data_IF_271856025925
#
_entry.id   IF_271856025925
#
_cell.length_a   1.000
_cell.length_b   1.000
_cell.length_c   1.000
_cell.angle_alpha   90.00
_cell.angle_beta   90.00
_cell.angle_gamma   90.00
#
_symmetry.space_group_name_H-M   'P 1'
#
loop_
_entity.id
_entity.type
_entity.pdbx_description
1 polymer ?
#
# COMPACT_ATOMS: atom_id res chain seq x y z
N UNK A 1 -11.81 -0.05 -16.54
CA UNK A 1 -10.59 0.19 -15.95
C UNK A 1 -10.31 0.73 -14.70
N UNK A 2 -10.18 0.09 -13.84
CA UNK A 2 -9.99 0.90 -12.23
C UNK A 2 -9.39 2.11 -12.53
N UNK A 3 -9.18 3.56 -11.93
CA UNK A 3 -8.01 4.39 -12.21
C UNK A 3 -7.55 4.32 -10.75
N UNK A 4 -6.54 4.06 -10.72
CA UNK A 4 -5.67 4.13 -9.56
C UNK A 4 -4.60 4.92 -9.80
N UNK A 5 -4.40 5.93 -8.23
CA UNK A 5 -3.21 6.86 -8.09
C UNK A 5 -2.30 6.13 -6.76
N UNK A 6 -1.28 6.73 -7.02
CA UNK A 6 -0.02 6.66 -5.80
C UNK A 6 -0.33 7.73 -5.28
N UNK A 7 0.18 7.26 -4.11
CA UNK A 7 0.62 8.76 -3.06
C UNK A 7 1.79 8.15 -2.25
N UNK A 8 2.79 9.19 -2.46
CA UNK A 8 4.41 8.77 -2.51
C UNK A 8 5.30 8.23 -3.93
N UNK A 9 6.06 9.38 -3.78
CA UNK A 9 7.21 8.52 -5.27
C UNK A 9 8.48 7.82 -4.64
N UNK A 10 8.04 6.97 -3.64
CA UNK A 10 9.58 6.13 -2.84
C UNK A 10 10.01 4.82 -4.19
N UNK A 11 10.64 4.16 -3.74
CA UNK A 11 11.28 3.05 -4.42
C UNK A 11 9.94 1.78 -4.41
N UNK A 12 9.25 1.89 -3.42
CA UNK A 12 7.82 0.96 -3.83
C UNK A 12 7.02 1.37 -4.72
N UNK A 13 7.01 2.92 -4.81
CA UNK A 13 6.02 3.40 -5.23
C UNK A 13 6.42 2.90 -7.22
N UNK A 14 8.12 2.88 -7.47
CA UNK A 14 8.28 2.43 -8.70
C UNK A 14 7.81 0.96 -8.91
N UNK A 15 7.81 -0.05 -8.16
CA UNK A 15 7.44 -1.16 -7.92
C UNK A 15 5.99 -1.49 -8.60
N UNK A 16 4.89 -0.62 -7.92
CA UNK A 16 3.55 -0.78 -7.85
C UNK A 16 3.29 -0.02 -9.24
N UNK A 17 4.41 0.96 -9.98
CA UNK A 17 3.99 2.06 -11.18
C UNK A 17 4.70 0.96 -12.08
N UNK A 18 5.39 0.29 -12.19
CA UNK A 18 5.58 -0.90 -13.19
C UNK A 18 5.02 -2.17 -13.31
N UNK A 19 4.23 -2.22 -12.06
CA UNK A 19 2.99 -3.51 -12.01
C UNK A 19 1.91 -3.20 -12.56
N UNK A 20 1.54 -2.09 -12.51
CA UNK A 20 0.00 -1.11 -12.86
C UNK A 20 0.22 -0.82 -14.36
N UNK A 21 1.35 -0.79 -14.82
CA UNK A 21 1.52 -0.78 -16.48
C UNK A 21 1.44 -1.65 -17.22
N UNK A 22 1.56 -3.20 -16.54
CA UNK A 22 1.30 -4.12 -17.65
C UNK A 22 -0.05 -5.11 -16.97
N UNK A 23 -1.02 -3.97 -16.38
CA UNK A 23 -2.43 -4.53 -16.24
C UNK A 23 -3.11 -4.22 -16.94
N UNK A 24 -4.20 -4.90 -17.56
CA UNK A 24 -5.48 -5.00 -18.52
C UNK A 24 -6.39 -3.87 -17.89
N UNK A 25 -6.83 -4.18 -16.61
CA UNK A 25 -8.07 -3.77 -15.66
C UNK A 25 -7.62 -2.65 -15.28
N UNK A 26 -6.73 -2.06 -14.86
CA UNK A 26 -5.93 -0.93 -13.94
C UNK A 26 -5.45 0.31 -14.61
N UNK A 27 -5.79 1.84 -15.20
CA UNK A 27 -5.15 2.28 -15.20
C UNK A 27 -4.07 3.04 -14.30
N UNK A 28 -2.78 3.33 -14.74
CA UNK A 28 -1.91 4.23 -13.75
C UNK A 28 -2.55 6.06 -14.38
N UNK A 29 -2.97 6.52 -13.20
CA UNK A 29 -4.12 7.64 -13.30
C UNK A 29 -3.30 8.72 -13.33
N UNK A 30 -3.13 8.36 -11.50
CA UNK A 30 -2.45 9.65 -11.11
C UNK A 30 -1.14 9.10 -9.82
N UNK A 31 -0.36 10.65 -9.85
CA UNK A 31 0.81 10.02 -8.67
C UNK A 31 0.48 11.52 -8.10
N UNK A 32 1.03 11.46 -6.39
CA UNK A 32 1.14 12.75 -5.94
C UNK A 32 2.56 12.42 -5.04
N UNK A 33 2.90 13.41 -5.12
CA UNK A 33 4.54 13.59 -4.54
C UNK A 33 4.22 15.07 -3.97
N UNK A 34 5.07 14.94 -2.38
CA UNK A 34 4.66 16.58 -1.83
C UNK A 34 6.26 17.53 -2.62
N UNK A 35 6.63 17.05 -3.69
CA UNK A 35 7.63 17.48 -4.66
C UNK A 35 7.18 17.44 -6.17
N UNK A 36 6.58 18.89 -6.94
CA UNK A 36 5.93 18.70 -8.14
C UNK A 36 6.63 17.98 -9.00
N UNK A 37 7.98 18.48 -8.84
CA UNK A 37 8.29 18.03 -10.22
C UNK A 37 9.24 16.54 -9.82
N UNK A 38 9.10 15.81 -8.70
CA UNK A 38 9.48 14.26 -8.60
C UNK A 38 7.94 13.55 -9.08
N UNK A 39 6.91 14.22 -8.72
CA UNK A 39 5.56 13.86 -9.27
C UNK A 39 5.91 13.68 -10.88
N UNK A 40 6.08 14.82 -11.55
CA UNK A 40 6.20 15.18 -12.96
C UNK A 40 6.78 14.45 -13.21
N UNK A 41 8.13 14.11 -12.81
CA UNK A 41 9.18 13.14 -13.47
C UNK A 41 8.53 11.64 -13.18
N UNK A 42 8.25 11.13 -12.15
CA UNK A 42 7.23 10.14 -12.19
C UNK A 42 6.31 9.60 -12.83
N UNK A 43 5.26 10.56 -13.10
CA UNK A 43 4.35 10.60 -14.71
C UNK A 43 4.75 9.81 -15.55
N UNK A 44 5.67 11.26 -16.49
CA UNK A 44 6.54 10.93 -17.34
C UNK A 44 7.02 9.43 -17.45
N UNK A 45 7.77 8.87 -16.53
CA UNK A 45 8.24 7.79 -16.44
C UNK A 45 7.18 6.71 -16.98
N UNK A 46 6.54 6.24 -15.95
CA UNK A 46 5.23 5.17 -16.15
C UNK A 46 4.29 5.62 -16.86
N UNK A 47 4.02 6.46 -17.43
CA UNK A 47 3.09 7.03 -18.23
C UNK A 47 1.70 6.92 -17.37
N UNK A 48 1.55 8.35 -16.34
CA UNK A 48 0.40 8.28 -15.88
C UNK A 48 -0.71 9.34 -15.82
N UNK A 49 -1.48 9.92 -16.16
CA UNK A 49 -2.53 10.38 -17.11
C UNK A 49 -1.82 12.32 -15.85
N UNK A 50 -1.57 12.08 -14.82
CA UNK A 50 -1.92 13.07 -13.82
C UNK A 50 -1.06 12.92 -13.07
N UNK A 51 -0.73 13.90 -12.22
CA UNK A 51 0.15 14.64 -11.50
C UNK A 51 -0.03 15.53 -10.57
N UNK A 52 -0.10 15.72 -9.23
CA UNK A 52 -0.10 16.52 -8.43
C UNK A 52 1.11 17.09 -7.15
N UNK A 53 1.25 17.99 -7.06
CA UNK A 53 2.23 18.83 -5.95
C UNK A 53 2.05 18.30 -4.19
N UNK A 54 0.78 17.88 -4.39
CA UNK A 54 -0.04 17.51 -3.22
C UNK A 54 -0.79 16.41 -2.60
N UNK A 55 -0.87 15.39 -2.13
CA UNK A 55 -1.73 14.91 -1.64
C UNK A 55 -3.79 15.34 -1.74
N UNK A 56 -3.45 16.26 -0.77
CA UNK A 56 -4.97 16.80 -0.86
C UNK A 56 -5.70 17.45 -2.11
N UNK A 57 -4.78 17.87 -3.39
CA UNK A 57 -4.76 18.31 -4.69
C UNK A 57 -5.68 17.15 -5.44
N UNK A 58 -4.40 15.82 -5.30
CA UNK A 58 -5.17 14.28 -5.92
C UNK A 58 -6.61 13.79 -5.61
N UNK A 59 -6.30 14.02 -3.95
CA UNK A 59 -7.37 13.65 -3.96
C UNK A 59 -9.04 14.31 -3.68
N UNK A 60 -9.25 15.90 -4.41
CA UNK A 60 -9.65 16.66 -5.19
C UNK A 60 -10.08 15.84 -6.38
N UNK A 61 -9.25 14.84 -6.96
CA UNK A 61 -9.92 14.51 -8.60
C UNK A 61 -10.54 13.39 -8.09
N UNK A 62 -11.82 13.69 -9.13
CA UNK A 62 -13.24 12.80 -8.81
C UNK A 62 -12.97 11.48 -9.54
N UNK A 63 -11.89 11.70 -10.46
CA UNK A 63 -11.55 10.56 -11.43
C UNK A 63 -10.71 9.28 -10.36
N UNK A 64 -10.25 9.85 -9.50
CA UNK A 64 -9.56 8.80 -9.17
C UNK A 64 -10.10 7.73 -8.06
N UNK A 65 -10.07 6.74 -8.40
CA UNK A 65 -10.94 5.56 -7.34
C UNK A 65 -9.93 5.04 -6.54
N UNK A 66 -9.28 4.33 -6.79
CA UNK A 66 -8.31 3.46 -5.94
C UNK A 66 -7.13 4.53 -5.46
N UNK A 67 -6.71 4.35 -4.21
CA UNK A 67 -5.46 5.19 -3.52
C UNK A 67 -4.27 4.01 -2.85
N UNK A 68 -3.15 4.11 -4.02
CA UNK A 68 -1.79 3.39 -3.50
C UNK A 68 -1.47 3.91 -2.28
N UNK A 69 -1.26 3.44 -1.35
CA UNK A 69 -0.18 4.52 -0.05
C UNK A 69 1.10 3.83 -0.34
N UNK A 70 2.15 5.22 -0.43
CA UNK A 70 3.71 4.08 -0.90
C UNK A 70 4.37 5.51 -0.02
N UNK A 71 3.79 5.83 1.62
CA UNK A 71 4.64 6.71 1.84
C UNK A 71 5.52 6.11 3.25
N UNK A 72 6.09 6.89 4.01
CA UNK A 72 7.05 6.12 5.07
C UNK A 72 5.62 5.13 6.14
N UNK A 73 5.90 4.08 7.02
CA UNK A 73 5.13 4.00 7.80
C UNK A 73 4.34 4.86 8.78
N UNK A 74 5.53 5.54 9.55
CA UNK A 74 4.30 6.71 10.29
C UNK A 74 3.57 7.69 9.93
N UNK A 75 3.40 7.68 8.63
CA UNK A 75 2.06 8.43 7.65
C UNK A 75 0.66 7.76 7.21
N UNK A 76 0.76 6.66 7.20
CA UNK A 76 0.29 5.60 6.69
C UNK A 76 -1.22 5.72 7.30
N UNK A 77 -1.22 5.91 8.67
CA UNK A 77 -2.70 6.06 8.83
C UNK A 77 -3.73 7.78 9.11
N UNK A 78 -2.94 8.81 9.13
CA UNK A 78 -2.87 10.28 8.37
C UNK A 78 -3.57 10.16 6.71
N UNK A 79 -2.48 8.95 6.20
CA UNK A 79 -2.94 9.42 4.40
C UNK A 79 -4.04 8.67 4.39
N UNK A 80 -4.21 7.29 4.74
CA UNK A 80 -5.89 6.32 4.17
C UNK A 80 -6.63 7.13 5.52
N UNK A 81 -6.65 7.63 6.25
CA UNK A 81 -7.68 8.70 6.70
C UNK A 81 -8.46 9.97 5.90
N UNK A 82 -7.21 10.48 5.10
CA UNK A 82 -7.46 11.57 4.34
C UNK A 82 -8.26 10.46 2.67
N UNK A 83 -8.04 9.75 2.39
CA UNK A 83 -8.20 9.29 0.99
C UNK A 83 -10.01 8.22 1.58
N UNK A 84 -10.26 7.76 2.97
CA UNK A 84 -11.40 7.23 2.93
C UNK A 84 -12.39 8.79 3.09
N UNK A 85 -11.71 9.76 4.01
CA UNK A 85 -12.53 11.33 4.33
C UNK A 85 -12.75 11.95 2.65
N UNK A 86 -11.95 11.78 1.64
CA UNK A 86 -12.15 11.84 -0.16
C UNK A 86 -13.08 10.63 -0.61
N UNK A 87 -13.77 9.88 0.16
CA UNK A 87 -14.41 8.50 -0.16
C UNK A 87 -13.62 7.98 -1.55
N UNK A 88 -12.47 7.63 -1.43
CA UNK A 88 -11.24 6.99 -1.82
C UNK A 88 -10.98 5.54 -1.35
N UNK A 89 -11.29 4.33 -2.29
CA UNK A 89 -11.11 3.08 -2.08
C UNK A 89 -8.88 3.34 -1.45
N UNK A 90 -8.82 2.86 -1.20
CA UNK A 90 -7.20 2.31 -0.49
C UNK A 90 -6.75 1.29 0.01
N UNK A 91 -5.77 1.32 -1.25
CA UNK A 91 -4.95 -0.12 -0.89
C UNK A 91 -3.23 0.56 0.09
N UNK A 92 -3.17 0.29 1.21
CA UNK A 92 -2.08 0.73 1.95
C UNK A 92 -0.64 -0.03 2.15
N UNK A 93 0.26 0.10 2.00
CA UNK A 93 1.31 -0.59 2.23
C UNK A 93 1.36 -1.37 3.77
N UNK A 94 2.32 -1.99 3.46
CA UNK A 94 2.78 -2.75 5.09
C UNK A 94 3.89 -1.97 5.69
N UNK A 95 4.25 -1.49 6.90
CA UNK A 95 3.37 -2.19 7.92
C UNK A 95 1.80 -1.22 8.11
N UNK A 96 1.03 -1.50 8.13
CA UNK A 96 -0.59 -1.15 7.85
C UNK A 96 -0.60 0.46 8.56
N UNK A 97 -0.45 0.24 10.12
CA UNK A 97 -0.13 1.35 10.76
C UNK A 97 0.62 1.46 12.30
N UNK A 98 0.98 2.63 13.11
CA UNK A 98 1.91 2.16 14.01
C UNK A 98 1.64 1.92 14.87
N UNK A 99 0.20 1.37 15.26
CA UNK A 99 -0.68 0.80 16.47
C UNK A 99 -1.55 0.00 15.99
N UNK A 100 -2.47 -0.77 17.34
CA UNK A 100 -3.81 -1.60 16.97
C UNK A 100 -4.85 -0.09 16.86
N UNK A 101 -5.15 0.98 17.99
CA UNK A 101 -6.35 1.88 17.70
C UNK A 101 -6.05 2.88 16.62
N UNK A 102 -4.94 2.80 15.94
CA UNK A 102 -5.26 3.68 14.34
C UNK A 102 -5.56 2.46 13.14
N UNK A 103 -5.07 1.20 13.70
CA UNK A 103 -6.03 0.37 12.44
C UNK A 103 -7.12 0.41 13.38
N UNK A 104 -8.05 0.07 14.22
CA UNK A 104 -9.59 0.11 14.21
C UNK A 104 -10.31 0.99 14.31
N UNK A 105 -9.51 2.24 13.96
CA UNK A 105 -9.76 3.85 13.59
C UNK A 105 -10.39 3.73 12.35
N UNK A 106 -9.54 3.66 11.42
CA UNK A 106 -9.29 2.95 9.96
C UNK A 106 -10.29 2.45 9.37
N UNK A 107 -10.89 1.26 9.94
CA UNK A 107 -10.98 0.24 9.20
C UNK A 107 -12.32 0.55 9.53
N UNK A 108 -12.52 1.23 10.88
CA UNK A 108 -14.04 1.21 11.27
C UNK A 108 -14.86 2.55 10.41
N UNK A 109 -14.17 3.46 10.06
CA UNK A 109 -14.15 4.87 8.98
C UNK A 109 -14.47 3.80 7.62
N UNK A 110 -13.60 3.33 7.24
CA UNK A 110 -13.60 2.44 6.03
C UNK A 110 -14.99 1.88 5.81
N UNK A 111 -15.68 1.35 7.17
CA UNK A 111 -16.47 0.40 7.03
C UNK A 111 -18.24 1.15 6.91
N UNK A 112 -18.13 2.46 7.55
CA UNK A 112 -18.79 3.18 7.48
C UNK A 112 -19.44 4.42 6.36
N UNK A 113 -18.05 4.33 5.76
CA UNK A 113 -17.86 5.72 3.88
C UNK A 113 -18.55 3.98 3.18
N UNK A 114 -18.53 2.15 3.42
CA UNK A 114 -17.97 1.20 2.66
C UNK A 114 -17.72 1.47 1.69
N UNK A 115 -16.30 1.69 2.09
CA UNK A 115 -15.10 1.90 1.19
C UNK A 115 -14.15 0.49 1.54
N UNK A 116 -13.37 -0.27 0.15
CA UNK A 116 -12.45 -0.54 0.65
C UNK A 116 -11.54 -0.46 1.22
N UNK A 117 -10.54 -0.77 1.95
CA UNK A 117 -9.71 -0.59 2.32
C UNK A 117 -8.62 -2.03 2.82
N UNK A 118 -7.53 -1.57 2.28
CA UNK A 118 -6.68 -3.06 2.88
C UNK A 118 -5.30 -3.00 2.64
N UNK A 119 -4.70 -3.59 3.58
CA UNK A 119 -3.05 -3.52 3.27
C UNK A 119 -2.15 -4.38 2.16
N UNK A 120 -1.32 -4.01 1.87
CA UNK A 120 -0.35 -4.62 0.78
C UNK A 120 0.65 -5.96 1.12
N UNK A 121 0.00 -6.38 1.89
CA UNK A 121 0.80 -7.23 2.39
C UNK A 121 1.18 -8.44 1.23
N UNK A 122 2.35 -8.30 0.75
CA UNK A 122 2.30 -9.70 -0.74
C UNK A 122 2.11 -10.52 -0.65
N UNK A 123 2.37 -11.48 0.53
CA UNK A 123 2.84 -12.75 0.78
C UNK A 123 1.02 -13.45 0.99
N UNK A 124 -0.18 -12.52 1.53
CA UNK A 124 -0.97 -13.27 1.60
C UNK A 124 -1.94 -13.14 0.32
N UNK A 125 -1.13 -11.99 -0.47
CA UNK A 125 -1.74 -12.55 -1.77
C UNK A 125 -1.14 -13.95 -3.25
N UNK A 126 -0.21 -14.29 -2.26
CA UNK A 126 0.76 -14.95 -3.40
C UNK A 126 -0.17 -16.38 -3.93
N UNK A 127 0.05 -17.04 -4.90
CA UNK A 127 -0.57 -18.47 -5.46
C UNK A 127 -0.25 -18.98 -4.43
N UNK A 128 1.29 -19.60 -3.99
CA UNK A 128 1.69 -20.27 -2.94
C UNK A 128 0.87 -20.50 -1.58
N UNK A 129 -0.06 -18.90 -1.07
CA UNK A 129 -1.04 -19.22 -0.16
C UNK A 129 -1.61 -20.21 -0.17
N UNK A 130 -2.50 -20.12 -1.15
CA UNK A 130 -3.75 -21.18 -1.45
C UNK A 130 -3.01 -22.74 -1.41
N UNK A 131 -2.32 -22.78 -1.84
CA UNK A 131 -1.34 -24.16 -2.26
C UNK A 131 -1.10 -24.56 -0.42
N UNK A 132 -0.55 -23.70 0.13
CA UNK A 132 -0.56 -23.94 1.71
C UNK A 132 -1.83 -24.42 2.06
N UNK A 133 -2.59 -23.42 2.12
CA UNK A 133 -4.10 -23.67 2.87
C UNK A 133 -4.48 -24.98 2.29
N UNK A 134 -4.23 -25.31 0.73
CA UNK A 134 -4.74 -26.24 0.67
C UNK A 134 -4.50 -27.23 1.23
N UNK A 135 -3.06 -28.02 1.10
CA UNK A 135 -2.13 -29.30 1.74
C UNK A 135 -2.57 -29.06 3.44
N UNK A 136 -2.49 -28.17 4.18
CA UNK A 136 -3.35 -27.51 5.18
C UNK A 136 -4.57 -28.73 5.24
N UNK A 137 -5.68 -27.92 4.83
CA UNK A 137 -6.95 -28.74 4.62
C UNK A 137 -7.49 -29.99 4.17
N UNK A 138 -6.67 -30.79 3.29
CA UNK A 138 -6.73 -32.06 2.66
C UNK A 138 -6.44 -32.68 3.57
N UNK A 139 -5.88 -32.18 4.57
CA UNK A 139 -4.67 -33.50 5.14
C UNK A 139 -3.53 -33.47 4.48
N UNK A 140 -2.83 -33.27 3.50
CA UNK A 140 -1.84 -33.73 3.05
C UNK A 140 -0.36 -33.83 3.89
N UNK A 141 -0.17 -33.24 4.97
CA UNK A 141 0.96 -33.40 5.77
C UNK A 141 0.40 -33.27 7.22
N UNK A 142 -0.56 -34.01 7.09
CA UNK A 142 -1.25 -33.98 8.88
C UNK A 142 -1.05 -32.97 9.47
N UNK A 143 -1.86 -33.27 10.83
CA UNK A 143 -1.95 -32.47 11.87
C UNK A 143 -0.76 -31.65 11.86
N UNK A 144 -0.85 -30.29 11.72
CA UNK A 144 0.03 -29.17 12.11
C UNK A 144 0.55 -28.68 13.41
N UNK A 145 1.34 -29.11 13.82
CA UNK A 145 1.86 -29.08 14.90
C UNK A 145 2.98 -28.11 15.23
N UNK A 146 3.68 -27.47 14.57
CA UNK A 146 4.86 -26.81 14.76
C UNK A 146 4.90 -25.85 13.33
N UNK A 147 5.41 -24.70 13.32
CA UNK A 147 5.42 -23.88 12.00
C UNK A 147 7.00 -23.42 12.46
N UNK A 148 8.53 -22.91 11.38
CA UNK A 148 9.02 -21.92 11.27
C UNK A 148 9.22 -21.10 10.47
N UNK A 149 9.30 -20.33 10.73
CA UNK A 149 9.78 -19.17 9.05
C UNK A 149 10.69 -18.77 9.40
N UNK A 150 11.80 -17.92 8.22
CA UNK A 150 12.87 -17.32 8.76
C UNK A 150 12.82 -16.23 7.54
N UNK A 151 13.04 -14.65 7.57
CA UNK A 151 12.41 -13.55 6.94
C UNK A 151 13.77 -12.62 7.19
N UNK A 152 15.13 -12.84 6.48
CA UNK A 152 16.26 -12.24 6.90
C UNK A 152 16.63 -11.50 5.74
N UNK A 153 16.46 -9.91 5.67
CA UNK A 153 17.05 -8.90 4.65
C UNK A 153 18.52 -8.41 5.44
N UNK A 154 19.88 -7.96 4.54
CA UNK A 154 20.70 -6.88 4.86
C UNK A 154 19.60 -5.58 4.79
N UNK A 155 19.75 -4.55 5.79
CA UNK A 155 18.48 -3.31 5.60
C UNK A 155 19.40 -2.04 6.78
N UNK A 156 20.89 -2.65 7.16
CA UNK A 156 21.40 -1.48 7.77
C UNK A 156 21.75 -0.35 7.08
N UNK A 157 21.62 0.18 6.35
CA UNK A 157 21.73 1.11 5.49
C UNK A 157 20.24 1.93 4.99
N UNK A 158 19.14 1.24 5.65
CA UNK A 158 17.98 1.40 5.20
C UNK A 158 17.35 2.41 6.29
N UNK A 159 17.68 3.77 6.17
CA UNK A 159 17.21 4.66 7.42
C UNK A 159 15.68 4.63 8.03
N UNK A 160 15.12 4.46 7.21
CA UNK A 160 13.15 4.26 7.60
C UNK A 160 13.18 2.80 8.31
N UNK A 161 14.04 2.06 8.34
CA UNK A 161 14.17 0.67 9.15
C UNK A 161 13.97 0.88 10.53
N UNK A 162 15.30 1.88 10.58
CA UNK A 162 15.87 1.83 12.40
C UNK A 162 15.59 3.43 13.26
N UNK A 163 15.23 4.11 12.12
CA UNK A 163 14.69 5.19 12.29
C UNK A 163 13.14 5.78 13.45
N UNK A 164 12.82 5.54 14.49
CA UNK A 164 11.79 5.61 15.23
C UNK A 164 10.75 6.42 14.90
N UNK A 165 11.26 7.74 14.36
CA UNK A 165 10.57 8.96 14.33
C UNK A 165 9.79 8.12 12.62
N UNK A 166 10.57 7.51 11.52
CA UNK A 166 9.61 6.70 10.71
C UNK A 166 9.06 5.84 11.09
N UNK A 167 8.66 5.19 12.16
CA UNK A 167 8.49 4.11 12.32
C UNK A 167 8.59 3.12 12.25
N UNK A 168 9.66 3.08 11.71
CA UNK A 168 10.97 1.47 11.45
C UNK A 168 10.67 0.33 12.54
N UNK A 169 11.17 -0.73 12.49
CA UNK A 169 11.38 -1.86 12.44
C UNK A 169 10.58 -3.05 11.82
N UNK A 170 10.95 -4.45 12.77
CA UNK A 170 10.29 -5.46 12.05
C UNK A 170 8.80 -5.64 12.81
N UNK A 171 9.02 -5.26 13.99
CA UNK A 171 7.48 -5.77 15.49
C UNK A 171 7.14 -4.42 14.98
N UNK A 172 6.19 -4.10 14.73
CA UNK A 172 5.13 -2.72 14.91
C UNK A 172 3.53 -3.12 15.42
#
# INVERSE_FOLDING_TARGET
>A
MLKMAIMGAGSIANKMADTITKMNDVKAYAIAARDTERAAAFAKKYGFTKFYGSYEEMLKDPEVQLVYIATPHSHHYKCAKMCLEAGKHVLCEKAFTVNAEQAKEILKLAEEKKLLLTEAIWTRYMPSRNMINKLIADGTIGEVTSLTANLGYELSEVKRIWDPQLAGGALL
#
